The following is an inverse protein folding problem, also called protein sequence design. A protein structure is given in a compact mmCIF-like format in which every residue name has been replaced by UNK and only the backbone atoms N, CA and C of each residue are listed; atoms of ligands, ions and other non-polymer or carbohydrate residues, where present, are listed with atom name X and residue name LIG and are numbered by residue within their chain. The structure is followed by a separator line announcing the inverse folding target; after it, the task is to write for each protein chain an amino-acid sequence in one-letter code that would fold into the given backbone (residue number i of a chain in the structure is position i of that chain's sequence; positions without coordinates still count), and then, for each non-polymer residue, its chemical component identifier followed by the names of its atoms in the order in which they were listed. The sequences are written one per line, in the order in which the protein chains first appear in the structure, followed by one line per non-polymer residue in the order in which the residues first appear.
data_IF_184286659085
#
_entry.id   IF_184286659085
#
_cell.length_a   1.000
_cell.length_b   1.000
_cell.length_c   1.000
_cell.angle_alpha   90.00
_cell.angle_beta   90.00
_cell.angle_gamma   90.00
#
_symmetry.space_group_name_H-M   'P 1'
#
loop_
_entity.id
_entity.type
_entity.pdbx_description
1 polymer ?
#
# COMPACT_ATOMS: atom_id res chain seq x y z
N UNK A 1 -25.21 -35.87 34.53
CA UNK A 1 -25.79 -34.33 33.74
C UNK A 1 -24.81 -34.13 33.15
N UNK A 2 -24.40 -34.43 32.12
CA UNK A 2 -23.60 -34.27 31.23
C UNK A 2 -23.90 -33.62 29.68
N UNK A 3 -24.94 -32.98 29.39
CA UNK A 3 -25.45 -32.81 28.21
C UNK A 3 -24.91 -31.26 27.63
N UNK A 4 -25.17 -30.50 28.65
CA UNK A 4 -24.63 -28.84 28.12
C UNK A 4 -23.37 -29.02 27.89
N UNK A 5 -22.05 -29.58 28.76
CA UNK A 5 -20.75 -29.27 28.24
C UNK A 5 -20.73 -30.31 26.63
N UNK A 6 -21.51 -31.56 26.39
CA UNK A 6 -21.24 -31.74 25.02
C UNK A 6 -21.48 -30.96 23.72
N UNK A 7 -22.77 -30.63 24.28
CA UNK A 7 -23.73 -29.41 22.96
C UNK A 7 -22.86 -28.46 23.01
N UNK A 8 -21.97 -27.22 23.89
CA UNK A 8 -21.03 -26.33 23.78
C UNK A 8 -20.00 -26.97 22.98
N UNK A 9 -19.11 -28.04 23.26
CA UNK A 9 -18.17 -28.58 22.58
C UNK A 9 -18.44 -28.87 20.65
N UNK A 10 -19.56 -29.30 21.15
CA UNK A 10 -20.40 -29.33 19.19
C UNK A 10 -20.22 -27.82 18.70
N UNK A 11 -21.04 -27.05 19.31
CA UNK A 11 -21.12 -26.04 18.43
C UNK A 11 -19.40 -24.94 18.59
N UNK A 12 -19.04 -25.13 19.21
CA UNK A 12 -17.38 -24.95 18.89
C UNK A 12 -16.85 -25.57 17.62
N UNK A 13 -17.34 -27.00 17.48
CA UNK A 13 -16.61 -27.70 16.00
C UNK A 13 -17.46 -26.97 14.95
N UNK A 14 -19.39 -26.99 14.62
CA UNK A 14 -19.37 -26.65 13.77
C UNK A 14 -19.25 -24.87 13.51
N UNK A 15 -19.55 -24.26 14.42
CA UNK A 15 -18.10 -22.58 14.02
C UNK A 15 -17.27 -23.16 13.39
N UNK A 16 -16.26 -23.83 13.55
CA UNK A 16 -14.65 -23.88 12.55
C UNK A 16 -15.00 -25.06 11.83
N UNK A 17 -16.22 -25.46 11.10
CA UNK A 17 -16.20 -26.25 10.03
C UNK A 17 -16.84 -25.00 9.08
N UNK A 18 -17.48 -23.91 9.89
CA UNK A 18 -18.52 -22.96 8.75
C UNK A 18 -16.96 -21.86 8.42
N UNK A 19 -16.41 -22.31 9.24
CA UNK A 19 -14.68 -21.16 8.83
C UNK A 19 -14.05 -21.63 7.94
N UNK A 20 -14.18 -22.72 8.19
CA UNK A 20 -13.53 -23.60 6.36
C UNK A 20 -14.27 -24.34 5.32
N UNK A 21 -15.43 -23.94 5.77
CA UNK A 21 -16.71 -23.79 4.36
C UNK A 21 -16.56 -22.56 3.47
N UNK A 22 -16.18 -21.26 4.24
CA UNK A 22 -16.32 -20.02 3.72
C UNK A 22 -14.68 -20.11 3.04
N UNK A 23 -13.59 -20.59 4.14
CA UNK A 23 -12.21 -20.73 3.32
C UNK A 23 -12.67 -21.15 1.54
N UNK A 24 -12.89 -22.65 1.86
CA UNK A 24 -13.22 -23.45 0.70
C UNK A 24 -14.44 -22.90 -0.21
N UNK A 25 -14.84 -22.32 -0.52
CA UNK A 25 -15.56 -21.18 -0.56
C UNK A 25 -15.09 -19.77 -1.30
N UNK A 26 -14.32 -19.82 -0.71
CA UNK A 26 -13.70 -18.51 -1.24
C UNK A 26 -13.90 -17.32 -0.80
N UNK A 27 -14.61 -17.05 0.62
CA UNK A 27 -15.14 -15.82 1.06
C UNK A 27 -13.93 -15.30 1.90
N UNK A 28 -13.85 -14.18 2.38
CA UNK A 28 -13.10 -13.20 3.29
C UNK A 28 -12.71 -14.26 4.52
N UNK A 29 -11.90 -14.23 5.10
CA UNK A 29 -11.80 -15.47 6.23
C UNK A 29 -11.19 -14.56 7.18
N UNK A 30 -11.24 -14.38 8.34
CA UNK A 30 -10.90 -13.53 9.93
C UNK A 30 -9.62 -14.74 10.79
N UNK A 31 -9.31 -15.68 10.09
CA UNK A 31 -7.96 -16.33 10.39
C UNK A 31 -6.86 -16.69 9.99
N UNK A 32 -5.60 -16.37 10.23
CA UNK A 32 -4.06 -16.91 9.63
C UNK A 32 -4.45 -18.04 9.03
N UNK A 33 -3.84 -18.43 7.97
CA UNK A 33 -3.71 -19.47 7.22
C UNK A 33 -2.53 -20.38 7.16
N UNK A 34 -2.88 -21.92 7.97
CA UNK A 34 -1.72 -22.16 8.57
C UNK A 34 -0.85 -22.87 7.16
N UNK A 35 0.70 -23.46 8.39
CA UNK A 35 1.48 -24.22 7.38
C UNK A 35 0.76 -25.34 6.44
N UNK A 36 -0.10 -25.99 7.11
CA UNK A 36 -0.56 -27.58 6.92
C UNK A 36 -2.31 -27.54 7.89
N UNK A 37 -3.21 -27.73 6.96
CA UNK A 37 -4.58 -27.95 7.59
C UNK A 37 -3.97 -29.46 8.08
N UNK A 38 -4.52 -28.98 9.55
CA UNK A 38 -4.03 -30.53 10.38
C UNK A 38 -5.47 -30.75 11.71
N UNK A 39 -5.86 -32.08 11.55
CA UNK A 39 -6.55 -31.88 12.81
C UNK A 39 -6.03 -31.32 13.79
N UNK A 40 -4.82 -31.67 14.28
CA UNK A 40 -4.64 -30.63 15.56
C UNK A 40 -4.65 -29.27 15.31
N UNK A 41 -4.14 -28.72 14.22
CA UNK A 41 -4.39 -27.61 14.24
C UNK A 41 -5.80 -26.77 14.21
N UNK A 42 -7.15 -27.39 13.71
CA UNK A 42 -8.30 -27.29 14.04
C UNK A 42 -8.57 -27.47 15.29
N UNK A 43 -8.33 -28.31 16.13
CA UNK A 43 -8.56 -28.40 17.51
C UNK A 43 -8.13 -27.27 18.13
N UNK A 44 -7.24 -26.62 18.52
CA UNK A 44 -5.83 -26.05 18.90
C UNK A 44 -6.57 -24.73 17.97
N UNK A 45 -7.32 -24.16 16.93
CA UNK A 45 -7.65 -22.82 16.50
C UNK A 45 -8.18 -22.06 17.52
N UNK A 46 -7.74 -20.81 17.77
CA UNK A 46 -8.27 -20.27 18.92
C UNK A 46 -7.97 -18.69 18.25
N UNK A 47 -7.80 -17.98 17.28
CA UNK A 47 -7.47 -17.12 16.89
C UNK A 47 -8.67 -16.11 16.84
N UNK A 48 -8.84 -14.63 17.46
CA UNK A 48 -9.98 -13.79 17.08
C UNK A 48 -11.61 -14.39 17.96
N UNK A 49 -12.21 -14.49 16.88
CA UNK A 49 -13.47 -14.68 17.30
C UNK A 49 -13.85 -15.97 17.79
N UNK A 50 -12.37 -17.32 17.57
CA UNK A 50 -12.30 -18.15 17.55
C UNK A 50 -11.63 -18.85 19.20
N UNK A 51 -11.07 -17.50 19.94
CA UNK A 51 -10.43 -18.15 20.98
C UNK A 51 -11.17 -18.84 22.19
N UNK A 52 -12.68 -18.09 22.50
CA UNK A 52 -13.38 -19.26 23.02
C UNK A 52 -13.87 -20.61 22.76
N UNK A 53 -13.34 -20.80 21.17
CA UNK A 53 -13.90 -22.06 20.90
C UNK A 53 -12.32 -22.85 20.48
N UNK A 54 -11.45 -22.35 21.43
CA UNK A 54 -10.27 -23.38 21.05
C UNK A 54 -10.37 -24.64 22.48
N UNK A 55 -9.68 -25.83 22.32
CA UNK A 55 -9.53 -26.96 22.84
C UNK A 55 -11.04 -28.02 22.29
N UNK A 56 -11.31 -27.64 21.59
CA UNK A 56 -12.58 -29.17 21.10
C UNK A 56 -12.24 -30.42 21.19
N UNK A 57 -11.16 -30.67 21.48
CA UNK A 57 -10.84 -32.33 21.10
C UNK A 57 -11.41 -33.16 21.91
N UNK A 58 -12.39 -32.98 22.96
CA UNK A 58 -13.17 -33.93 23.35
C UNK A 58 -14.30 -34.48 22.85
N UNK A 59 -14.57 -33.50 21.46
CA UNK A 59 -15.89 -34.17 20.80
C UNK A 59 -15.33 -34.47 19.33
N UNK A 60 -14.19 -35.24 18.71
CA UNK A 60 -14.25 -35.37 17.85
C UNK A 60 -13.68 -36.68 17.93
N UNK A 61 -13.96 -37.67 18.24
CA UNK A 61 -13.83 -39.04 18.37
C UNK A 61 -13.09 -39.35 17.22
N UNK A 62 -12.02 -40.10 17.44
CA UNK A 62 -11.62 -40.88 15.89
C UNK A 62 -12.70 -41.85 15.47
N UNK A 63 -12.69 -41.96 14.33
CA UNK A 63 -13.47 -43.44 13.61
C UNK A 63 -14.90 -42.58 13.37
N UNK A 64 -15.56 -41.27 13.53
CA UNK A 64 -17.00 -40.86 13.75
C UNK A 64 -16.97 -40.12 12.20
N UNK A 65 -18.26 -39.85 12.11
CA UNK A 65 -18.93 -39.16 10.89
C UNK A 65 -18.33 -37.70 10.98
N UNK A 66 -18.05 -36.95 11.81
CA UNK A 66 -17.90 -35.53 12.42
C UNK A 66 -16.67 -35.82 11.84
N UNK A 67 -15.54 -36.39 12.98
CA UNK A 67 -13.83 -36.57 12.36
C UNK A 67 -13.91 -37.00 10.46
N UNK A 68 -14.39 -37.56 10.44
CA UNK A 68 -13.84 -37.96 8.55
C UNK A 68 -14.77 -36.51 7.96
N UNK A 69 -15.85 -35.82 8.37
CA UNK A 69 -16.05 -35.07 7.62
C UNK A 69 -15.00 -33.42 7.99
N UNK A 70 -14.65 -33.48 8.83
CA UNK A 70 -13.63 -32.37 9.39
C UNK A 70 -12.64 -32.87 8.46
N UNK A 71 -12.04 -33.98 8.41
CA UNK A 71 -10.50 -34.73 7.53
C UNK A 71 -10.86 -33.98 6.18
N UNK A 72 -12.10 -34.66 5.57
CA UNK A 72 -12.01 -34.34 4.22
C UNK A 72 -12.20 -32.71 3.73
N UNK A 73 -12.78 -32.25 5.05
CA UNK A 73 -12.84 -30.49 4.61
C UNK A 73 -11.52 -29.77 5.01
N UNK A 74 -10.74 -30.13 5.95
CA UNK A 74 -9.34 -29.82 6.00
C UNK A 74 -7.91 -30.29 4.83
N UNK A 75 -8.93 -32.12 3.91
CA UNK A 75 -8.10 -31.96 3.13
C UNK A 75 -7.88 -31.05 1.88
N UNK A 76 -9.72 -30.22 1.56
CA UNK A 76 -10.26 -29.94 0.43
C UNK A 76 -9.29 -28.14 0.77
N UNK A 77 -9.21 -27.82 1.90
CA UNK A 77 -8.89 -26.74 2.27
C UNK A 77 -7.21 -26.91 1.83
N UNK A 78 -6.80 -27.66 2.35
CA UNK A 78 -5.03 -27.74 2.03
C UNK A 78 -5.10 -28.07 0.61
N UNK A 79 -5.45 -28.30 -0.26
CA UNK A 79 -5.64 -28.84 -1.81
C UNK A 79 -5.98 -26.93 -2.73
N UNK A 80 -6.78 -26.39 -1.57
CA UNK A 80 -7.00 -24.47 -2.47
C UNK A 80 -5.56 -23.81 -1.76
N UNK A 81 -5.48 -24.08 -0.70
CA UNK A 81 -4.40 -23.69 -0.17
C UNK A 81 -2.98 -23.64 -1.12
N UNK A 82 -2.85 -24.70 -1.68
CA UNK A 82 -2.02 -25.38 -2.67
C UNK A 82 -1.85 -24.78 -4.30
N UNK A 83 -3.30 -24.71 -4.24
CA UNK A 83 -3.39 -24.00 -6.20
C UNK A 83 -3.27 -22.38 -5.65
N UNK A 84 -3.99 -22.51 -4.64
CA UNK A 84 -3.58 -20.17 -4.72
C UNK A 84 -2.30 -20.20 -4.22
N UNK A 85 -1.16 -20.60 -3.69
CA UNK A 85 0.39 -20.40 -3.58
C UNK A 85 0.96 -21.20 -4.93
N UNK A 86 0.24 -21.50 -5.79
CA UNK A 86 1.31 -21.93 -7.22
C UNK A 86 0.76 -20.77 -8.33
N UNK A 87 -0.56 -20.17 -7.73
CA UNK A 87 -0.49 -18.83 -8.79
C UNK A 87 -0.12 -17.73 -8.28
N UNK A 88 0.13 -17.40 -6.78
CA UNK A 88 0.23 -16.50 -6.34
C UNK A 88 2.17 -16.13 -6.39
N UNK A 89 3.07 -17.14 -6.52
CA UNK A 89 4.15 -16.79 -6.52
C UNK A 89 5.12 -16.46 -7.92
N UNK A 90 4.11 -17.01 -9.33
CA UNK A 90 4.37 -15.67 -10.36
C UNK A 90 4.07 -14.25 -10.13
N UNK A 91 2.87 -13.76 -9.07
CA UNK A 91 2.22 -12.68 -9.45
C UNK A 91 3.39 -12.03 -8.55
N UNK A 92 3.77 -12.85 -6.80
CA UNK A 92 4.86 -12.06 -6.42
C UNK A 92 5.98 -11.19 -6.83
N UNK A 93 6.30 -12.17 -7.93
CA UNK A 93 7.88 -12.12 -8.12
C UNK A 93 7.71 -10.94 -9.79
N UNK A 94 6.19 -10.60 -10.56
CA UNK A 94 5.86 -9.90 -11.43
C UNK A 94 5.72 -8.10 -10.53
N UNK A 95 5.28 -8.31 -9.23
CA UNK A 95 4.75 -7.21 -8.45
C UNK A 95 6.09 -6.86 -8.13
N UNK A 96 7.01 -7.34 -7.35
CA UNK A 96 8.27 -7.34 -7.27
C UNK A 96 9.22 -6.54 -8.72
N UNK A 97 9.06 -7.07 -9.58
CA UNK A 97 9.40 -6.11 -10.82
C UNK A 97 8.97 -5.20 -11.10
N UNK A 98 7.48 -4.77 -10.77
CA UNK A 98 7.04 -3.55 -10.84
C UNK A 98 7.39 -2.83 -9.91
N UNK A 99 7.37 -2.90 -8.78
CA UNK A 99 7.98 -1.94 -7.64
C UNK A 99 9.14 -1.20 -8.30
N UNK A 100 9.83 -2.52 -8.42
CA UNK A 100 11.24 -2.30 -8.96
C UNK A 100 11.34 -0.77 -9.75
N UNK A 101 10.61 -0.91 -11.17
CA UNK A 101 10.48 -0.20 -12.10
C UNK A 101 10.15 1.49 -11.88
N UNK A 102 9.20 0.98 -10.72
CA UNK A 102 8.33 2.07 -10.25
C UNK A 102 9.42 3.10 -9.71
N UNK A 103 9.77 2.00 -8.81
CA UNK A 103 11.09 3.10 -7.96
C UNK A 103 12.70 4.14 -8.73
N UNK A 104 12.26 3.22 -10.20
CA UNK A 104 13.40 3.42 -10.15
C UNK A 104 12.51 5.15 -11.66
N UNK A 105 11.57 4.88 -11.97
CA UNK A 105 11.06 5.71 -12.61
C UNK A 105 11.12 7.07 -11.73
N UNK A 106 10.56 7.10 -10.67
CA UNK A 106 10.38 7.92 -9.16
C UNK A 106 11.55 8.28 -9.44
N UNK A 107 12.66 7.76 -9.30
CA UNK A 107 13.86 8.55 -9.05
C UNK A 107 14.15 9.80 -9.93
N UNK A 108 13.83 9.12 -11.15
CA UNK A 108 14.29 9.97 -12.47
C UNK A 108 13.26 10.93 -12.83
N UNK A 109 12.45 11.06 -12.12
CA UNK A 109 11.37 12.30 -12.02
C UNK A 109 12.08 12.55 -11.73
N UNK A 110 12.59 12.80 -9.71
CA UNK A 110 12.75 13.36 -9.01
C UNK A 110 14.29 14.23 -9.38
N UNK A 111 14.99 13.84 -9.97
CA UNK A 111 15.95 14.41 -10.57
C UNK A 111 15.84 14.96 -11.72
N UNK A 112 14.98 14.95 -12.55
CA UNK A 112 14.03 16.14 -13.58
C UNK A 112 13.65 16.94 -13.19
N UNK A 113 12.74 16.84 -11.80
CA UNK A 113 11.94 17.87 -11.23
C UNK A 113 12.85 18.87 -10.12
N UNK A 114 14.00 18.07 -9.91
CA UNK A 114 15.23 18.82 -9.44
C UNK A 114 16.10 19.44 -9.90
N UNK A 115 16.74 19.29 -11.11
CA UNK A 115 17.11 20.19 -12.61
C UNK A 115 16.34 21.49 -13.41
N UNK A 116 15.04 21.01 -13.29
CA UNK A 116 14.04 21.86 -13.53
C UNK A 116 13.92 23.10 -12.58
N UNK A 117 14.09 22.78 -11.40
CA UNK A 117 13.74 23.73 -10.40
C UNK A 117 15.12 24.31 -9.99
N UNK A 118 16.48 24.02 -10.39
CA UNK A 118 17.47 25.12 -10.18
C UNK A 118 17.46 25.73 -11.54
N UNK A 119 16.97 25.27 -12.90
CA UNK A 119 17.02 26.06 -13.87
C UNK A 119 16.20 27.25 -14.12
N UNK A 120 14.95 26.77 -12.83
CA UNK A 120 14.09 28.02 -12.85
C UNK A 120 14.29 28.99 -12.06
N UNK A 121 15.40 28.61 -11.24
CA UNK A 121 16.22 29.24 -10.05
C UNK A 121 16.62 30.34 -11.15
N UNK A 122 18.23 29.94 -11.70
CA UNK A 122 18.41 30.71 -12.67
C UNK A 122 18.11 31.94 -13.62
N UNK A 123 17.08 30.95 -14.07
CA UNK A 123 15.99 31.95 -15.27
C UNK A 123 15.35 33.37 -14.65
N UNK A 124 14.96 33.11 -13.17
CA UNK A 124 14.65 34.10 -12.13
C UNK A 124 15.53 35.16 -12.36
N UNK A 125 17.10 34.76 -11.75
CA UNK A 125 18.13 35.62 -11.64
C UNK A 125 18.48 36.30 -12.59
N UNK A 126 18.26 35.56 -13.58
CA UNK A 126 18.99 36.48 -15.13
C UNK A 126 17.88 37.71 -15.52
N UNK A 127 16.53 37.06 -15.39
CA UNK A 127 15.44 38.09 -15.06
C UNK A 127 15.11 39.45 -14.23
N UNK A 128 15.84 38.84 -13.05
CA UNK A 128 16.53 40.12 -12.49
C UNK A 128 17.13 41.23 -12.63
N UNK A 129 17.82 41.02 -13.16
CA UNK A 129 19.56 41.62 -13.51
C UNK A 129 19.08 42.28 -14.85
N UNK A 130 18.41 41.37 -15.90
CA UNK A 130 18.19 41.94 -16.99
C UNK A 130 17.19 43.08 -16.85
N UNK A 131 16.27 43.11 -15.83
CA UNK A 131 15.08 44.01 -15.45
C UNK A 131 15.94 45.23 -14.14
N UNK A 132 16.92 44.96 -13.99
CA UNK A 132 18.04 46.02 -13.39
C UNK A 132 18.92 46.61 -14.36
N UNK A 133 19.13 46.24 -15.61
CA UNK A 133 20.29 46.91 -16.42
C UNK A 133 18.91 47.99 -17.29
N UNK A 134 17.76 47.11 -17.64
CA UNK A 134 16.64 48.19 -18.35
C UNK A 134 16.57 49.68 -17.61
N UNK A 135 15.81 49.32 -16.20
CA UNK A 135 16.27 50.71 -15.03
C UNK A 135 17.39 51.32 -15.38
N UNK A 136 18.51 51.05 -15.06
CA UNK A 136 19.82 51.61 -15.47
C UNK A 136 19.92 52.52 -16.72
N UNK A 137 19.95 51.86 -17.69
CA UNK A 137 18.94 52.60 -19.00
C UNK A 137 18.16 53.38 -19.30
N UNK A 138 17.04 53.01 -18.64
CA UNK A 138 15.63 53.94 -18.57
C UNK A 138 15.88 55.30 -17.84
N UNK A 139 16.39 54.98 -16.60
CA UNK A 139 17.17 56.31 -15.68
C UNK A 139 18.37 56.75 -16.80
N UNK A 140 19.43 56.96 -17.14
CA UNK A 140 20.68 57.49 -17.92
C UNK A 140 19.49 58.43 -19.30
N UNK A 141 18.72 57.47 -19.72
CA UNK A 141 18.31 58.29 -20.85
C UNK A 141 17.56 59.47 -20.34
N UNK A 142 16.49 59.54 -19.45
CA UNK A 142 15.99 60.41 -18.69
C UNK A 142 17.08 61.47 -18.32
N UNK A 143 18.25 61.44 -17.56
CA UNK A 143 18.79 62.89 -17.35
C UNK A 143 19.27 62.93 -18.50
N UNK A 144 19.52 62.22 -19.40
CA UNK A 144 20.01 62.83 -20.62
C UNK A 144 19.38 63.93 -21.11
N UNK A 145 18.32 63.16 -21.42
CA UNK A 145 16.86 64.15 -21.44
C UNK A 145 17.04 65.71 -20.74
N UNK A 146 16.73 65.19 -19.50
CA UNK A 146 16.77 66.59 -18.78
C UNK A 146 17.98 67.19 -18.89
N UNK A 147 19.26 66.90 -18.91
CA UNK A 147 20.07 67.79 -19.04
C UNK A 147 20.30 68.25 -20.93
N UNK A 148 19.91 67.95 -21.82
CA UNK A 148 19.50 68.55 -23.10
C UNK A 148 18.66 69.57 -22.82
N UNK A 149 17.22 69.47 -21.95
CA UNK A 149 15.89 70.82 -22.03
C UNK A 149 16.82 71.77 -21.36
N UNK A 150 18.02 71.39 -20.36
CA UNK A 150 18.27 72.73 -18.79
C UNK A 150 19.48 73.28 -20.02
N UNK A 151 20.30 72.94 -20.99
CA UNK A 151 21.09 73.39 -21.76
C UNK A 151 20.18 74.19 -22.33
N UNK A 152 19.04 73.50 -23.35
CA UNK A 152 18.64 74.21 -24.24
C UNK A 152 17.76 75.76 -23.50
N UNK A 153 17.25 76.01 -22.56
CA UNK A 153 16.80 76.77 -21.59
C UNK A 153 17.83 78.19 -21.39
N UNK A 154 18.89 77.69 -20.93
CA UNK A 154 20.26 78.55 -20.84
C UNK A 154 20.51 79.10 -21.96
N UNK A 155 20.59 78.72 -22.90
CA UNK A 155 21.09 78.95 -24.59
C UNK A 155 19.79 80.15 -24.85
N UNK A 156 18.22 79.91 -24.41
CA UNK A 156 17.66 80.95 -24.70
C UNK A 156 17.20 82.24 -23.92
N UNK A 157 17.75 82.21 -22.96
CA UNK A 157 17.80 83.52 -21.87
C UNK A 157 19.33 84.02 -21.58
N UNK A 158 19.96 83.59 -22.86
CA UNK A 158 21.14 84.91 -23.07
C UNK A 158 20.54 85.49 -24.82
#
# INVERSE_FOLDING_TARGET
MNNGLKDVFMQKVECKIKALENYKGGLDIDFTLPNKFSLNWFVSFSEGKYESLSKSTKSIKSGTVLNKRVIALLSECEERRKSDNKQSQPKAKEHQNLIKRLREELEITKRERNAQAEENIELRRQLIDTKRKVQIFRAQIRDQNTNRKILSMKNNES
#
